data_IF_022178241478
#
_entry.id   IF_022178241478
#
_cell.length_a   1.000
_cell.length_b   1.000
_cell.length_c   1.000
_cell.angle_alpha   90.00
_cell.angle_beta   90.00
_cell.angle_gamma   90.00
#
_symmetry.space_group_name_H-M   'P 1'
#
loop_
_entity.id
_entity.type
_entity.pdbx_description
1 polymer ?
#
# COMPACT_ATOMS: atom_id res chain seq x y z
N UNK A 1 63.50 -48.74 -32.11
CA UNK A 1 62.46 -48.62 -32.88
C UNK A 1 60.83 -48.72 -31.93
N UNK A 2 60.03 -47.72 -32.41
CA UNK A 2 58.71 -47.83 -31.89
C UNK A 2 58.80 -47.13 -30.65
N UNK A 3 58.27 -45.54 -30.86
CA UNK A 3 57.65 -45.03 -29.14
C UNK A 3 56.24 -44.36 -29.77
N UNK A 4 55.38 -44.91 -29.46
CA UNK A 4 54.33 -44.60 -29.57
C UNK A 4 53.33 -43.06 -29.63
N UNK A 5 52.89 -42.73 -30.31
CA UNK A 5 52.27 -41.07 -30.10
C UNK A 5 50.69 -41.00 -29.24
N UNK A 6 50.75 -40.88 -28.16
CA UNK A 6 49.88 -40.17 -27.86
C UNK A 6 48.83 -39.12 -28.41
N UNK A 7 47.30 -39.26 -29.10
CA UNK A 7 46.67 -38.11 -29.11
C UNK A 7 46.20 -37.63 -28.35
N UNK A 8 46.54 -36.23 -28.12
CA UNK A 8 45.54 -35.39 -27.49
C UNK A 8 44.21 -34.96 -27.80
N UNK A 9 43.17 -35.02 -27.04
CA UNK A 9 41.87 -34.86 -26.98
C UNK A 9 41.50 -33.27 -27.93
N UNK A 10 40.42 -33.15 -28.53
CA UNK A 10 40.01 -31.86 -29.55
C UNK A 10 39.54 -31.57 -28.50
N UNK A 11 39.56 -30.24 -27.59
CA UNK A 11 38.27 -29.23 -27.16
C UNK A 11 37.28 -28.74 -28.01
N UNK A 12 35.57 -29.41 -27.74
CA UNK A 12 34.88 -29.00 -28.52
C UNK A 12 34.49 -27.25 -28.17
N UNK A 13 34.20 -26.52 -28.83
CA UNK A 13 33.78 -25.02 -28.55
C UNK A 13 32.48 -25.30 -27.42
N UNK A 14 32.73 -24.76 -26.13
CA UNK A 14 32.23 -24.31 -25.03
C UNK A 14 31.04 -23.06 -25.69
N UNK A 15 29.85 -23.53 -25.16
CA UNK A 15 29.01 -22.93 -25.28
C UNK A 15 29.03 -21.37 -24.43
N UNK A 16 29.23 -20.34 -25.05
CA UNK A 16 29.13 -19.23 -23.68
C UNK A 16 27.93 -18.59 -23.57
N UNK A 17 27.85 -19.26 -22.41
CA UNK A 17 26.54 -18.13 -21.29
C UNK A 17 26.54 -16.95 -21.48
N UNK A 18 26.21 -16.10 -21.83
CA UNK A 18 26.02 -15.04 -21.84
C UNK A 18 25.82 -14.56 -20.58
N UNK A 19 26.07 -13.69 -19.75
CA UNK A 19 26.36 -13.01 -18.38
C UNK A 19 24.57 -12.52 -18.43
N UNK A 20 23.94 -12.97 -17.82
CA UNK A 20 22.72 -12.65 -16.83
C UNK A 20 22.63 -11.56 -17.00
N UNK A 21 22.30 -10.67 -17.44
CA UNK A 21 21.82 -8.71 -17.71
C UNK A 21 21.71 -8.63 -16.16
N UNK A 22 22.60 -7.78 -15.60
CA UNK A 22 21.97 -7.12 -13.93
C UNK A 22 20.90 -6.26 -14.27
N UNK A 23 19.80 -6.82 -13.71
CA UNK A 23 18.82 -6.26 -13.13
C UNK A 23 18.92 -4.68 -13.14
N UNK A 24 18.15 -3.35 -13.62
CA UNK A 24 18.13 -2.50 -13.80
C UNK A 24 18.30 -1.92 -12.16
N UNK A 25 19.06 -0.78 -12.05
CA UNK A 25 19.06 -0.87 -10.20
C UNK A 25 17.29 0.09 -10.31
N UNK A 26 16.82 -0.70 -8.75
CA UNK A 26 15.66 -0.15 -8.52
C UNK A 26 15.70 1.10 -8.21
N UNK A 27 14.46 1.49 -8.20
CA UNK A 27 13.82 2.79 -8.32
C UNK A 27 14.14 3.52 -6.94
N UNK A 28 14.68 4.51 -6.66
CA UNK A 28 14.26 4.74 -4.89
C UNK A 28 13.29 4.66 -4.44
N UNK A 29 13.04 3.87 -3.50
CA UNK A 29 11.34 3.57 -2.94
C UNK A 29 10.58 2.39 -3.37
N UNK A 30 11.60 1.23 -4.16
CA UNK A 30 11.46 -0.24 -4.57
C UNK A 30 12.24 -1.43 -3.61
N UNK A 31 12.83 -0.63 -2.59
CA UNK A 31 13.53 -1.98 -1.77
C UNK A 31 12.52 -1.92 -1.10
N UNK A 32 13.06 -3.66 -0.39
CA UNK A 32 11.85 -4.61 0.20
C UNK A 32 12.20 -4.30 1.27
N UNK A 33 11.29 -4.00 2.02
CA UNK A 33 10.73 -3.58 3.37
C UNK A 33 10.17 -4.74 4.09
N UNK A 34 9.46 -5.68 3.31
CA UNK A 34 9.52 -7.31 3.83
C UNK A 34 9.23 -8.27 2.60
N UNK A 35 9.52 -9.30 2.83
CA UNK A 35 8.94 -10.28 2.00
C UNK A 35 8.78 -11.79 2.55
N UNK A 36 7.78 -12.26 2.41
CA UNK A 36 7.06 -13.45 3.06
C UNK A 36 6.37 -14.31 2.46
N UNK A 37 5.80 -15.07 2.66
CA UNK A 37 5.55 -16.28 2.01
C UNK A 37 3.08 -15.88 2.70
N UNK A 38 2.34 -15.65 1.72
CA UNK A 38 0.79 -15.99 2.13
C UNK A 38 0.24 -16.61 0.80
N UNK A 39 -0.72 -17.52 1.79
CA UNK A 39 -1.98 -17.86 0.40
C UNK A 39 -2.93 -17.04 -0.10
N UNK A 40 -2.82 -17.26 -1.84
CA UNK A 40 -3.25 -15.77 -2.24
C UNK A 40 -4.83 -16.27 -2.89
N UNK A 41 -5.99 -16.42 -2.87
CA UNK A 41 -6.53 -16.88 -4.25
C UNK A 41 -6.39 -18.59 -4.14
N UNK A 42 -6.35 -19.35 -3.28
CA UNK A 42 -5.75 -20.75 -3.18
C UNK A 42 -4.68 -21.23 -3.70
N UNK A 43 -3.43 -19.92 -4.12
CA UNK A 43 -2.07 -20.36 -3.79
C UNK A 43 -1.31 -20.12 -3.42
N UNK A 44 -0.02 -20.08 -3.23
CA UNK A 44 1.39 -19.81 -2.12
C UNK A 44 2.11 -19.16 -3.17
N UNK A 45 2.17 -17.23 -2.07
CA UNK A 45 3.27 -16.93 -3.10
C UNK A 45 3.94 -15.84 -2.45
N UNK A 46 4.95 -15.83 -2.67
CA UNK A 46 5.85 -14.99 -2.56
C UNK A 46 5.45 -13.80 -2.29
N UNK A 47 5.78 -13.12 -1.88
CA UNK A 47 5.06 -11.65 -1.41
C UNK A 47 5.76 -10.85 -1.04
N UNK A 48 6.00 -9.67 -1.34
CA UNK A 48 7.28 -8.33 -1.48
C UNK A 48 6.28 -7.50 -1.21
N UNK A 49 7.08 -6.39 0.13
CA UNK A 49 6.17 -5.27 0.24
C UNK A 49 7.63 -4.43 0.10
N UNK A 50 6.97 -3.24 -0.49
CA UNK A 50 8.12 -1.95 -0.62
C UNK A 50 7.32 -0.46 -0.12
N UNK A 51 8.15 0.54 0.21
CA UNK A 51 6.95 1.46 0.26
C UNK A 51 6.22 2.03 -0.71
N UNK A 52 6.34 2.14 -1.75
CA UNK A 52 5.57 1.95 -2.82
C UNK A 52 4.57 0.93 -3.85
N UNK A 53 4.78 0.22 -3.05
CA UNK A 53 4.36 -1.40 -3.83
C UNK A 53 4.17 -2.34 -2.88
N UNK A 54 2.93 -3.52 -3.47
CA UNK A 54 3.09 -4.58 -3.19
C UNK A 54 2.87 -5.66 -4.37
N UNK A 55 3.75 -6.73 -4.40
CA UNK A 55 4.00 -7.08 -5.15
C UNK A 55 3.97 -8.82 -4.76
N UNK A 56 3.30 -9.67 -5.44
CA UNK A 56 3.31 -10.99 -4.96
C UNK A 56 2.88 -11.94 -6.42
N UNK A 57 4.15 -13.38 -6.74
CA UNK A 57 3.88 -14.28 -7.58
C UNK A 57 3.56 -15.65 -7.01
N UNK A 58 3.35 -16.66 -7.89
CA UNK A 58 2.80 -18.09 -7.19
C UNK A 58 4.45 -18.42 -7.12
N UNK A 59 4.92 -19.00 -6.35
CA UNK A 59 5.88 -20.15 -6.00
C UNK A 59 5.78 -21.32 -6.90
N UNK A 60 6.88 -21.40 -7.93
CA UNK A 60 6.78 -22.61 -8.73
C UNK A 60 7.92 -23.65 -8.51
N UNK A 61 7.40 -24.72 -8.21
CA UNK A 61 5.78 -25.32 -9.05
C UNK A 61 4.79 -25.60 -8.66
N UNK A 62 3.34 -25.25 -8.97
CA UNK A 62 2.31 -25.74 -8.46
C UNK A 62 1.99 -26.91 -8.80
N UNK A 63 2.17 -27.23 -10.06
CA UNK A 63 1.76 -28.77 -11.02
C UNK A 63 2.84 -28.86 -12.12
N UNK A 64 3.19 -30.35 -12.42
CA UNK A 64 3.51 -30.91 -13.67
C UNK A 64 3.47 -29.75 -15.73
N UNK A 65 2.21 -29.13 -15.17
CA UNK A 65 1.70 -28.40 -16.48
C UNK A 65 1.99 -27.25 -16.22
N UNK A 66 3.18 -26.61 -16.61
CA UNK A 66 4.12 -25.47 -16.38
C UNK A 66 3.33 -24.56 -16.87
N UNK A 67 2.03 -23.47 -16.43
CA UNK A 67 1.77 -22.19 -16.10
C UNK A 67 2.93 -21.71 -15.62
N UNK A 68 3.54 -20.80 -16.25
CA UNK A 68 4.23 -19.61 -16.18
C UNK A 68 3.04 -18.52 -15.13
N UNK A 69 3.33 -18.58 -13.36
CA UNK A 69 2.26 -17.40 -12.80
C UNK A 69 2.73 -16.14 -12.98
N UNK A 70 1.76 -15.05 -13.16
CA UNK A 70 1.69 -14.23 -13.48
C UNK A 70 2.12 -13.00 -12.50
N UNK A 71 3.32 -12.03 -12.37
CA UNK A 71 3.58 -11.37 -11.32
C UNK A 71 2.13 -10.34 -11.15
N UNK A 72 1.85 -10.12 -9.81
CA UNK A 72 0.59 -9.26 -9.85
C UNK A 72 1.21 -8.07 -8.77
N UNK A 73 0.70 -7.06 -9.00
CA UNK A 73 1.96 -5.49 -8.50
C UNK A 73 0.25 -4.62 -8.44
N UNK A 74 0.45 -4.34 -6.90
CA UNK A 74 -0.63 -3.14 -6.65
C UNK A 74 0.27 -2.14 -6.17
N UNK A 75 -0.17 -0.88 -6.30
CA UNK A 75 0.78 0.57 -5.99
C UNK A 75 -0.01 1.10 -4.71
N UNK A 76 0.69 1.21 -3.71
CA UNK A 76 0.37 1.81 -2.31
C UNK A 76 -0.72 3.08 -2.47
N UNK A 77 -0.67 3.84 -3.53
CA UNK A 77 -1.02 4.92 -3.45
C UNK A 77 -2.66 4.52 -4.05
N UNK A 78 -2.68 3.46 -4.52
CA UNK A 78 -3.93 3.26 -4.73
C UNK A 78 -4.59 1.96 -3.53
N UNK A 79 -4.18 1.65 -2.62
CA UNK A 79 -4.79 1.33 -0.92
C UNK A 79 -5.43 2.24 -0.24
N UNK A 80 -6.40 2.20 0.63
CA UNK A 80 -6.95 2.81 1.27
C UNK A 80 -7.47 2.04 2.25
N UNK A 81 -6.85 1.43 2.75
CA UNK A 81 -6.92 0.42 4.07
C UNK A 81 -6.52 -0.73 3.71
N UNK A 82 -6.18 -0.73 5.38
CA UNK A 82 -5.66 -2.69 5.73
C UNK A 82 -6.47 -2.87 6.91
N UNK A 83 -6.93 -4.22 6.85
CA UNK A 83 -7.07 -5.32 8.20
C UNK A 83 -6.67 -6.21 8.53
N UNK A 84 -6.46 -6.69 9.65
CA UNK A 84 -6.76 -8.24 10.27
C UNK A 84 -7.96 -8.67 10.37
N UNK A 85 -7.51 -9.93 9.11
CA UNK A 85 -9.03 -10.86 9.41
C UNK A 85 -9.09 -11.66 10.37
N UNK A 86 -10.20 -11.93 10.55
CA UNK A 86 -10.18 -13.13 11.84
C UNK A 86 -11.67 -13.67 11.62
N UNK A 87 -11.61 -14.73 11.93
CA UNK A 87 -12.95 -15.61 11.83
C UNK A 87 -13.00 -15.72 13.46
N UNK A 88 -14.30 -15.37 13.99
CA UNK A 88 -14.68 -15.76 15.66
C UNK A 88 -15.85 -17.34 14.93
N UNK A 89 -15.95 -17.91 16.05
CA UNK A 89 -16.97 -18.89 15.99
C UNK A 89 -18.15 -18.56 16.98
N UNK A 90 -19.40 -19.36 16.51
CA UNK A 90 -20.90 -18.81 17.18
C UNK A 90 -20.19 -18.75 18.26
N UNK A 91 -21.00 -17.43 19.10
CA UNK A 91 -21.20 -17.85 20.94
C UNK A 91 -19.88 -16.45 21.13
N UNK A 92 -18.78 -16.62 20.69
CA UNK A 92 -17.53 -15.37 20.71
C UNK A 92 -17.95 -14.44 20.63
N UNK A 93 -17.53 -13.87 21.80
CA UNK A 93 -17.70 -12.21 21.45
C UNK A 93 -16.62 -11.16 21.44
N UNK A 94 -15.55 -11.76 22.13
CA UNK A 94 -13.59 -11.37 21.72
C UNK A 94 -12.87 -12.42 21.79
N UNK A 95 -12.19 -12.15 20.61
CA UNK A 95 -10.89 -12.86 20.35
C UNK A 95 -11.31 -13.64 19.16
N UNK A 96 -10.36 -14.35 18.20
CA UNK A 96 -11.05 -14.98 17.12
C UNK A 96 -9.61 -15.43 16.28
N UNK A 97 -9.67 -16.56 15.70
CA UNK A 97 -8.05 -16.92 14.86
C UNK A 97 -7.73 -16.26 13.79
N UNK A 98 -6.59 -15.61 13.56
CA UNK A 98 -6.38 -14.79 12.77
C UNK A 98 -6.16 -15.78 11.64
N UNK A 99 -7.05 -14.79 10.22
CA UNK A 99 -6.81 -15.40 9.18
C UNK A 99 -5.32 -14.98 7.61
N UNK A 100 -5.24 -13.90 8.37
CA UNK A 100 -4.28 -13.22 7.66
C UNK A 100 -4.60 -11.54 7.87
N UNK A 101 -4.15 -11.14 6.14
CA UNK A 101 -4.71 -9.40 6.28
C UNK A 101 -5.36 -9.55 4.78
N UNK A 102 -6.17 -8.65 5.29
CA UNK A 102 -7.05 -8.00 4.06
C UNK A 102 -6.54 -6.44 3.52
N UNK A 103 -5.82 -6.19 2.42
CA UNK A 103 -5.87 -4.58 1.64
C UNK A 103 -6.67 -4.58 0.87
N UNK A 104 -7.28 -3.25 1.00
CA UNK A 104 -8.81 -2.79 0.57
C UNK A 104 -7.65 -1.90 -0.91
N UNK A 105 -8.04 -2.08 -1.96
CA UNK A 105 -7.92 -0.76 -3.31
C UNK A 105 -8.75 -0.23 -3.84
N UNK A 106 -8.23 1.31 -4.10
CA UNK A 106 -9.34 1.66 -4.95
C UNK A 106 -9.26 1.27 -6.82
N UNK A 107 -10.01 1.11 -7.79
CA UNK A 107 -9.76 0.73 -8.86
C UNK A 107 -10.66 1.85 -9.88
N UNK A 108 -9.88 2.31 -10.74
CA UNK A 108 -10.83 3.87 -11.43
C UNK A 108 -11.59 2.76 -12.89
N UNK A 109 -12.42 2.81 -12.80
CA UNK A 109 -13.77 1.97 -13.93
C UNK A 109 -13.51 3.23 -15.02
N UNK A 110 -13.98 4.47 -15.32
CA UNK A 110 -14.53 5.00 -16.04
C UNK A 110 -14.59 6.66 -15.40
N UNK A 111 -14.43 7.30 -15.97
CA UNK A 111 -14.06 8.88 -15.45
C UNK A 111 -15.61 9.48 -14.92
N UNK A 112 -14.75 9.76 -13.31
CA UNK A 112 -15.09 9.48 -11.87
C UNK A 112 -15.95 8.65 -11.05
N UNK A 113 -15.98 7.20 -11.74
CA UNK A 113 -16.35 6.08 -10.76
C UNK A 113 -15.25 5.43 -10.47
N UNK A 114 -15.44 5.01 -9.05
CA UNK A 114 -14.65 4.11 -8.43
C UNK A 114 -15.10 2.87 -7.77
N UNK A 115 -14.19 2.18 -8.24
CA UNK A 115 -14.77 0.90 -7.48
C UNK A 115 -13.43 0.19 -6.19
N UNK A 116 -14.33 -0.79 -5.33
CA UNK A 116 -13.34 -1.24 -4.43
C UNK A 116 -12.69 -2.52 -4.77
N UNK A 117 -11.38 -3.20 -4.37
CA UNK A 117 -11.19 -4.63 -4.71
C UNK A 117 -10.61 -4.98 -3.02
N UNK A 118 -10.70 -6.33 -2.77
CA UNK A 118 -10.40 -6.65 -1.18
C UNK A 118 -9.16 -7.87 -1.66
N UNK A 119 -7.75 -7.11 -1.64
CA UNK A 119 -7.14 -8.63 -2.03
C UNK A 119 -6.65 -9.61 -0.16
N UNK A 120 -6.91 -10.69 -0.21
CA UNK A 120 -6.57 -11.56 0.77
C UNK A 120 -4.93 -11.90 1.13
N UNK A 121 -4.38 -11.47 1.71
CA UNK A 121 -2.94 -11.99 2.21
C UNK A 121 -3.18 -12.95 3.16
N UNK A 122 -3.65 -14.76 3.22
CA UNK A 122 -3.77 -15.40 4.15
C UNK A 122 -2.74 -16.03 4.51
N UNK A 123 -2.92 -15.90 6.21
CA UNK A 123 -1.63 -16.44 6.63
C UNK A 123 -1.96 -16.69 7.82
N UNK A 124 -1.39 -17.46 9.25
CA UNK A 124 -1.93 -17.71 10.31
C UNK A 124 -1.35 -17.54 11.40
N UNK A 125 0.32 -17.62 11.01
CA UNK A 125 0.86 -17.04 12.01
C UNK A 125 0.98 -15.17 12.31
N UNK A 126 0.44 -15.21 13.86
CA UNK A 126 -0.28 -13.83 14.33
C UNK A 126 0.99 -12.69 14.13
N UNK A 127 2.06 -13.61 14.21
CA UNK A 127 3.33 -12.39 14.52
C UNK A 127 3.68 -12.16 13.31
N UNK A 128 3.94 -12.73 11.74
CA UNK A 128 4.05 -12.06 10.58
C UNK A 128 2.90 -11.58 10.34
N UNK A 129 1.47 -11.99 10.27
CA UNK A 129 -0.01 -11.07 10.13
C UNK A 129 0.43 -9.81 10.85
N UNK A 130 0.81 -9.84 12.30
CA UNK A 130 0.88 -8.39 12.94
C UNK A 130 2.40 -7.49 12.34
N UNK A 131 3.27 -8.15 12.30
CA UNK A 131 4.56 -7.39 11.73
C UNK A 131 4.35 -6.81 9.94
N UNK A 132 3.64 -7.55 9.34
CA UNK A 132 3.35 -6.87 8.21
C UNK A 132 2.20 -6.10 7.98
N UNK A 133 1.00 -6.13 9.01
CA UNK A 133 0.23 -5.34 8.90
C UNK A 133 0.81 -3.73 9.69
N UNK A 134 1.50 -3.81 10.60
CA UNK A 134 2.15 -2.43 11.51
C UNK A 134 3.01 -1.75 10.16
N UNK A 135 3.67 -2.25 8.82
CA UNK A 135 4.48 -1.74 7.82
C UNK A 135 3.44 -1.12 6.66
N UNK A 136 2.35 -1.98 7.01
CA UNK A 136 1.22 -1.38 6.12
C UNK A 136 0.51 -0.01 7.05
N UNK A 137 0.31 0.34 8.07
CA UNK A 137 -0.18 1.29 8.79
C UNK A 137 1.12 2.32 8.64
N UNK A 138 1.88 2.09 8.59
CA UNK A 138 2.78 3.15 8.61
C UNK A 138 2.99 3.44 7.51
N UNK A 139 3.52 2.84 6.10
CA UNK A 139 2.89 3.56 4.68
C UNK A 139 1.84 3.90 4.55
N UNK A 140 0.82 4.03 4.87
CA UNK A 140 -0.56 4.66 4.80
C UNK A 140 -0.88 5.73 5.69
N UNK A 141 0.17 5.87 6.21
CA UNK A 141 0.05 6.89 7.75
C UNK A 141 -0.83 6.62 8.61
N UNK A 142 -1.32 5.36 9.29
CA UNK A 142 -2.98 5.12 9.62
C UNK A 142 -2.95 5.54 10.95
N UNK A 143 -3.51 6.77 11.56
CA UNK A 143 -3.72 7.38 13.06
C UNK A 143 -4.22 6.39 13.99
N UNK A 144 -3.73 6.97 15.32
CA UNK A 144 -4.39 5.70 16.48
C UNK A 144 -4.28 6.05 17.61
N UNK A 145 -4.50 7.79 17.86
CA UNK A 145 -4.68 8.48 18.97
C UNK A 145 -5.06 9.73 18.36
N UNK A 146 -6.08 10.48 19.03
CA UNK A 146 -6.49 11.64 18.93
C UNK A 146 -5.22 12.91 18.54
N UNK A 147 -5.35 13.76 17.73
CA UNK A 147 -4.04 14.35 17.35
C UNK A 147 -3.07 13.77 16.57
N UNK A 148 -2.72 12.66 16.01
CA UNK A 148 -1.96 11.84 15.74
C UNK A 148 -1.84 12.64 13.68
N UNK A 149 -2.82 12.31 13.55
CA UNK A 149 -3.30 13.09 12.24
C UNK A 149 -2.66 14.45 11.91
N UNK A 150 -2.86 15.58 12.73
CA UNK A 150 -2.04 16.55 12.71
C UNK A 150 -0.63 16.62 13.38
N UNK A 151 -0.04 15.66 13.83
CA UNK A 151 0.93 15.94 13.90
C UNK A 151 2.13 15.24 12.43
N UNK A 152 1.15 14.22 12.25
CA UNK A 152 1.35 14.29 10.62
C UNK A 152 1.82 14.83 10.13
N UNK A 153 0.78 16.00 9.34
CA UNK A 153 0.58 16.65 8.21
C UNK A 153 1.35 18.02 9.08
N UNK A 154 1.88 17.98 10.01
CA UNK A 154 2.98 19.27 10.36
C UNK A 154 4.47 18.58 10.09
N UNK A 155 5.06 17.79 10.25
CA UNK A 155 6.06 16.58 9.99
C UNK A 155 6.12 16.52 8.53
N UNK A 156 5.06 16.10 7.83
CA UNK A 156 5.19 15.63 6.63
C UNK A 156 4.99 16.76 5.27
N UNK A 157 6.30 16.47 4.34
CA UNK A 157 6.35 17.75 3.26
C UNK A 157 5.11 17.25 2.43
N UNK A 158 3.78 17.98 2.68
CA UNK A 158 3.06 18.36 2.05
C UNK A 158 3.18 18.39 0.44
N UNK A 159 3.91 18.92 0.17
CA UNK A 159 4.52 19.84 -1.26
C UNK A 159 5.01 18.53 -2.29
N UNK A 160 4.85 17.26 -1.58
CA UNK A 160 5.05 16.12 -2.56
C UNK A 160 4.54 15.35 -2.85
N UNK A 161 2.84 15.50 -2.42
CA UNK A 161 1.86 15.15 -2.96
C UNK A 161 1.02 15.88 -3.50
N UNK A 162 0.03 15.52 -4.26
CA UNK A 162 -0.95 15.66 -5.42
C UNK A 162 -2.33 16.32 -4.15
N UNK A 163 -2.50 15.54 -3.42
CA UNK A 163 -3.81 15.69 -1.99
C UNK A 163 -3.21 14.75 -1.07
N UNK A 164 -4.46 14.96 0.14
CA UNK A 164 -4.56 14.48 1.34
C UNK A 164 -6.25 13.57 1.05
N UNK A 165 -6.30 12.75 1.14
CA UNK A 165 -7.41 11.83 1.55
C UNK A 165 -7.58 10.96 3.40
N UNK A 166 -8.76 12.16 3.22
CA UNK A 166 -9.00 11.75 4.75
C UNK A 166 -9.96 10.74 4.32
N UNK A 167 -10.33 9.14 5.53
CA UNK A 167 -10.67 8.31 5.45
C UNK A 167 -11.36 7.92 6.93
N UNK A 168 -12.63 8.37 7.36
CA UNK A 168 -13.06 8.47 8.79
C UNK A 168 -14.32 9.31 9.43
N UNK A 169 -14.95 9.06 10.33
CA UNK A 169 -15.96 10.12 10.52
C UNK A 169 -15.55 11.62 11.02
N UNK A 170 -16.51 12.64 11.19
CA UNK A 170 -16.35 14.38 11.16
C UNK A 170 -15.20 14.40 11.93
N UNK A 171 -14.72 13.61 13.13
CA UNK A 171 -13.99 13.86 14.36
C UNK A 171 -12.47 13.94 13.53
N UNK A 172 -12.39 12.95 12.78
CA UNK A 172 -10.60 12.48 12.20
C UNK A 172 -11.10 13.81 10.83
N UNK A 173 -11.97 14.00 10.26
CA UNK A 173 -11.54 14.77 9.54
C UNK A 173 -11.80 16.16 9.59
N UNK A 174 -12.05 16.88 10.57
CA UNK A 174 -12.15 18.07 11.39
C UNK A 174 -10.83 18.07 11.93
N UNK A 175 -9.85 17.06 12.08
CA UNK A 175 -8.43 16.71 12.74
C UNK A 175 -7.93 17.35 11.14
N UNK A 176 -8.08 16.84 10.28
CA UNK A 176 -7.02 16.51 8.88
C UNK A 176 -7.17 18.16 8.79
N UNK A 177 -8.54 18.84 8.39
CA UNK A 177 -8.80 20.04 7.91
C UNK A 177 -8.29 21.27 8.86
N UNK A 178 -8.45 21.11 10.03
CA UNK A 178 -7.56 21.94 10.99
C UNK A 178 -6.34 21.43 10.84
N UNK A 179 -5.12 20.74 10.51
CA UNK A 179 -3.84 20.46 10.16
C UNK A 179 -3.57 20.96 8.83
N UNK A 180 -4.20 20.88 7.99
CA UNK A 180 -3.95 21.17 6.71
C UNK A 180 -4.04 23.01 6.89
N UNK A 181 -4.63 23.16 7.52
CA UNK A 181 -5.30 24.97 7.31
C UNK A 181 -3.82 25.54 8.39
N UNK A 182 -3.71 24.58 9.64
CA UNK A 182 -2.54 25.27 10.37
C UNK A 182 -0.95 25.27 9.92
N UNK A 183 -0.68 24.24 9.01
CA UNK A 183 0.41 24.37 8.17
C UNK A 183 0.44 25.18 7.69
N UNK A 184 -0.58 25.16 6.02
CA UNK A 184 -0.80 26.77 5.70
C UNK A 184 -0.41 27.99 6.19
N UNK A 185 -1.18 28.10 7.76
CA UNK A 185 -0.50 29.57 8.31
C UNK A 185 1.04 29.20 8.74
N UNK A 186 1.47 28.26 9.38
CA UNK A 186 3.08 28.26 9.47
C UNK A 186 3.72 28.25 8.42
N UNK A 187 3.70 27.47 7.40
CA UNK A 187 4.34 27.68 6.03
C UNK A 187 4.78 29.13 5.62
N UNK A 188 3.53 30.23 5.44
CA UNK A 188 3.05 31.41 5.46
C UNK A 188 3.44 32.60 6.48
N UNK A 189 4.04 31.74 7.67
CA UNK A 189 5.03 32.85 8.62
C UNK A 189 3.51 34.02 9.12
N UNK A 190 2.25 32.92 9.04
CA UNK A 190 1.22 34.26 9.88
C UNK A 190 0.77 33.52 11.47
N UNK A 191 0.48 34.11 11.90
CA UNK A 191 -0.05 34.30 13.50
C UNK A 191 -0.78 32.77 13.15
N UNK A 192 -1.52 32.26 14.24
CA UNK A 192 -1.71 30.77 13.94
C UNK A 192 -3.31 30.86 15.16
N UNK A 193 -3.74 31.87 16.27
CA UNK A 193 -4.41 32.26 17.37
C UNK A 193 -6.06 32.61 16.53
N UNK A 194 -6.05 33.91 15.45
CA UNK A 194 -6.94 34.32 14.90
C UNK A 194 -6.87 35.14 13.56
N UNK A 195 -6.89 34.03 12.52
CA UNK A 195 -6.62 34.85 11.00
C UNK A 195 -7.60 35.14 10.19
N UNK A 196 -8.38 36.21 10.15
CA UNK A 196 -9.57 37.01 9.04
C UNK A 196 -9.62 36.67 7.87
N UNK A 197 -8.28 36.47 7.31
CA UNK A 197 -8.04 35.34 5.90
C UNK A 197 -7.14 34.70 5.79
N UNK A 198 -7.64 33.42 6.22
CA UNK A 198 -6.68 32.20 6.34
C UNK A 198 -6.28 31.56 4.99
N UNK A 199 -5.10 31.40 5.24
CA UNK A 199 -3.35 30.96 3.94
C UNK A 199 -4.39 29.82 3.58
N UNK A 200 -4.74 29.20 2.06
CA UNK A 200 -5.16 27.91 1.80
C UNK A 200 -4.24 26.79 1.90
N UNK A 201 -4.90 25.84 2.15
CA UNK A 201 -4.24 24.53 2.26
C UNK A 201 -3.43 24.61 0.85
N UNK A 202 -2.31 24.17 1.03
CA UNK A 202 -1.23 24.07 -0.05
C UNK A 202 -1.67 22.79 -1.14
N UNK A 203 -2.43 22.13 -0.62
CA UNK A 203 -3.24 20.48 -1.27
C UNK A 203 -4.83 20.47 -1.04
N UNK A 204 -5.47 19.67 -1.61
CA UNK A 204 -6.46 19.59 -1.83
C UNK A 204 -6.61 18.61 -0.68
N UNK A 205 -8.22 18.12 0.05
CA UNK A 205 -8.66 17.58 0.62
C UNK A 205 -9.81 16.78 -0.19
N UNK A 206 -9.60 15.38 0.30
CA UNK A 206 -10.61 14.56 -0.44
C UNK A 206 -11.17 13.69 1.11
N UNK A 207 -12.80 13.15 1.44
CA UNK A 207 -12.76 12.64 2.27
C UNK A 207 -13.90 11.35 2.03
N UNK A 208 -13.58 10.52 2.69
CA UNK A 208 -14.04 9.09 2.73
C UNK A 208 -14.70 8.95 3.67
N UNK A 209 -16.38 9.06 4.04
CA UNK A 209 -16.73 9.24 5.14
C UNK A 209 -16.90 7.55 5.25
N UNK A 210 -16.78 6.90 6.94
CA UNK A 210 -16.51 5.91 7.21
C UNK A 210 -16.99 5.47 8.78
N UNK A 211 -18.45 6.37 9.06
CA UNK A 211 -19.11 6.26 10.25
C UNK A 211 -19.81 5.09 10.65
N UNK A 212 -20.34 4.65 11.58
CA UNK A 212 -20.71 3.74 12.25
C UNK A 212 -21.89 3.21 11.74
N UNK A 213 -22.88 3.66 11.22
CA UNK A 213 -24.00 3.50 10.29
C UNK A 213 -24.53 3.06 9.21
N UNK A 214 -22.95 2.60 8.50
CA UNK A 214 -23.23 2.30 7.24
C UNK A 214 -22.22 0.93 6.87
N UNK A 215 -23.11 -0.30 6.19
CA UNK A 215 -22.40 -1.63 6.20
C UNK A 215 -21.38 -1.37 5.89
N UNK A 216 -20.48 -0.64 5.38
CA UNK A 216 -19.04 -0.78 5.48
C UNK A 216 -18.13 -0.13 6.78
N UNK A 217 -18.63 -1.00 7.74
CA UNK A 217 -17.87 -0.03 9.37
C UNK A 217 -16.66 -0.93 9.12
N UNK A 218 -15.84 -0.67 8.54
CA UNK A 218 -14.28 -1.21 8.73
C UNK A 218 -13.22 -0.23 7.93
N UNK A 219 -13.58 1.11 7.72
CA UNK A 219 -12.30 1.55 7.55
C UNK A 219 -12.37 2.51 8.29
N UNK A 220 -11.00 2.23 8.84
CA UNK A 220 -10.36 2.78 10.48
C UNK A 220 -10.26 3.96 10.20
N UNK A 221 -9.87 5.50 10.55
CA UNK A 221 -9.18 6.73 10.33
C UNK A 221 -7.76 6.35 9.65
N UNK A 222 -7.87 6.74 8.42
CA UNK A 222 -6.85 6.80 7.62
C UNK A 222 -6.55 8.03 7.12
N UNK A 223 -5.41 8.82 7.08
CA UNK A 223 -4.84 9.68 6.30
C UNK A 223 -4.18 9.08 5.12
N UNK A 224 -4.45 9.22 3.58
CA UNK A 224 -3.64 8.25 2.76
C UNK A 224 -2.79 9.63 2.31
N UNK A 225 -1.99 9.82 1.94
CA UNK A 225 -1.16 10.89 0.80
C UNK A 225 -0.66 10.00 -0.07
N UNK A 226 -1.24 11.04 -1.29
CA UNK A 226 -1.59 10.30 -2.59
C UNK A 226 -0.15 11.04 -3.44
N UNK A 227 0.97 10.20 -4.11
CA UNK A 227 2.03 10.58 -4.99
C UNK A 227 1.50 10.48 -6.54
N UNK A 228 1.42 11.28 -7.27
CA UNK A 228 0.91 10.88 -8.52
C UNK A 228 0.06 10.21 -9.39
N UNK A 229 -1.31 10.39 -9.29
CA UNK A 229 -1.98 9.97 -10.89
C UNK A 229 -3.44 10.07 -10.93
N UNK A 230 -4.38 10.15 -9.41
CA UNK A 230 -5.58 10.00 -9.21
C UNK A 230 -6.30 10.88 -8.31
N UNK A 231 -6.21 12.23 -8.90
CA UNK A 231 -7.05 13.34 -8.67
C UNK A 231 -8.32 13.90 -9.30
N UNK A 232 -9.01 12.88 -9.86
CA UNK A 232 -10.44 13.09 -10.01
C UNK A 232 -11.02 13.18 -8.66
N UNK A 233 -10.95 14.81 -8.72
CA UNK A 233 -11.72 15.47 -7.74
C UNK A 233 -13.42 15.33 -7.38
N UNK A 234 -13.97 14.94 -6.42
CA UNK A 234 -15.56 14.33 -6.04
C UNK A 234 -16.04 15.65 -5.70
N UNK A 235 -16.02 15.94 -7.67
CA UNK A 235 -16.76 17.46 -7.78
C UNK A 235 -18.25 17.38 -8.22
N UNK A 236 -18.80 16.92 -6.58
CA UNK A 236 -20.41 17.37 -6.84
C UNK A 236 -20.81 18.61 -7.65
N UNK A 237 -21.07 18.66 -8.71
CA UNK A 237 -21.57 19.34 -9.44
C UNK A 237 -22.95 20.05 -8.65
N UNK A 238 -22.90 21.01 -7.69
CA UNK A 238 -23.88 21.78 -7.39
C UNK A 238 -24.71 22.85 -8.41
N UNK A 239 -25.81 22.21 -8.97
CA UNK A 239 -26.17 22.91 -10.17
C UNK A 239 -26.92 24.09 -9.27
N UNK A 240 -27.03 25.25 -9.48
CA UNK A 240 -28.10 26.58 -9.47
C UNK A 240 -29.24 26.30 -9.38
#
# INVERSE_FOLDING_TARGET
PGTRRRRSPRSGPGRAVAPLAAAPPARAGDEPLLRGIFEIGKRSCDVVLSARRLRWSPILPESPTGGTGQEEIIEMKDVFSVKLKRRRFAGQQKGGTLLGITIFKCLNKEENKLTDCAIHLNNLSEDHCQSWFRHLKEILNVTEYEGHALSVLKECELQAFDGVVCVGGDGSVSEVAHGLLLRAQIDAGKDTEYVSKPVRAPVPLGVIPAGENERYCYIVSHLVLVPLACFTVLATKGRS
#
